data_IF_641174760600
#
_entry.id   IF_641174760600
#
_cell.length_a   1.000
_cell.length_b   1.000
_cell.length_c   1.000
_cell.angle_alpha   90.00
_cell.angle_beta   90.00
_cell.angle_gamma   90.00
#
_symmetry.space_group_name_H-M   'P 1'
#
loop_
_entity.id
_entity.type
_entity.pdbx_description
1 polymer ?
#
# COMPACT_ATOMS: atom_id res chain seq x y z
N UNK A 1 -14.34 13.35 3.18
CA UNK A 1 -13.06 14.43 2.20
C UNK A 1 -11.20 13.85 2.77
N UNK A 2 -10.86 14.25 1.89
CA UNK A 2 -9.82 13.25 1.78
C UNK A 2 -8.77 13.76 3.17
N UNK A 3 -8.15 13.43 4.01
CA UNK A 3 -7.21 13.50 5.04
C UNK A 3 -5.49 14.03 4.37
N UNK A 4 -5.25 14.94 5.38
CA UNK A 4 -3.78 14.90 4.60
C UNK A 4 -2.95 14.17 5.82
N UNK A 5 -2.40 13.07 5.83
CA UNK A 5 -1.73 12.16 6.07
C UNK A 5 -0.04 12.52 6.12
N UNK A 6 1.02 12.94 7.10
CA UNK A 6 2.27 13.25 6.79
C UNK A 6 2.96 11.43 7.85
N UNK A 7 4.29 11.17 7.00
CA UNK A 7 4.72 9.99 7.22
C UNK A 7 5.24 9.72 8.41
N UNK A 8 5.85 11.04 9.05
CA UNK A 8 6.29 11.23 10.34
C UNK A 8 4.96 11.46 11.42
N UNK A 9 3.73 11.23 11.17
CA UNK A 9 2.69 11.02 11.91
C UNK A 9 2.94 10.05 13.04
N UNK A 10 2.67 10.09 14.23
CA UNK A 10 2.85 9.27 15.25
C UNK A 10 1.95 8.11 15.29
N UNK A 11 0.64 8.12 13.84
CA UNK A 11 0.09 7.18 14.28
C UNK A 11 0.29 5.98 12.44
N UNK A 12 0.88 6.96 11.97
CA UNK A 12 1.88 6.03 10.83
C UNK A 12 2.91 5.62 11.61
N UNK A 13 2.84 3.86 11.09
CA UNK A 13 3.73 2.88 11.48
C UNK A 13 4.23 2.26 10.02
N UNK A 14 6.10 2.73 9.80
CA UNK A 14 6.49 2.60 9.21
C UNK A 14 7.32 0.92 9.06
N UNK A 15 7.60 0.51 7.71
CA UNK A 15 8.12 -0.87 8.06
C UNK A 15 9.10 -0.62 6.72
N UNK A 16 10.11 -1.25 6.82
CA UNK A 16 11.09 -1.74 6.03
C UNK A 16 10.90 -2.62 5.20
N UNK A 17 10.97 -2.39 3.89
CA UNK A 17 10.34 -3.24 2.94
C UNK A 17 11.71 -3.06 1.56
N UNK A 18 11.34 -4.34 0.50
CA UNK A 18 12.60 -4.19 -0.60
C UNK A 18 12.01 -4.47 -2.05
N UNK A 19 12.57 -3.78 -2.84
CA UNK A 19 12.08 -3.59 -4.32
C UNK A 19 12.53 -5.34 -4.34
N UNK A 20 11.77 -6.59 -4.98
CA UNK A 20 12.15 -7.61 -5.36
C UNK A 20 11.55 -8.10 -6.83
N UNK A 21 12.11 -9.65 -7.86
CA UNK A 21 11.96 -9.51 -8.24
C UNK A 21 11.20 -10.76 -8.39
N UNK A 22 9.86 -11.08 -9.39
CA UNK A 22 8.97 -12.01 -8.65
C UNK A 22 8.28 -12.65 -10.43
N UNK A 23 8.71 -13.68 -9.99
CA UNK A 23 7.97 -14.44 -11.46
C UNK A 23 9.03 -14.44 -12.65
N UNK A 24 8.19 -14.68 -13.87
CA UNK A 24 8.81 -15.24 -15.04
C UNK A 24 9.19 -13.67 -15.76
N UNK A 25 7.71 -12.83 -15.11
CA UNK A 25 8.35 -10.95 -15.53
C UNK A 25 9.56 -10.59 -14.70
N UNK A 26 10.74 -10.08 -15.48
CA UNK A 26 11.67 -9.10 -14.97
C UNK A 26 11.36 -8.05 -14.60
N UNK A 27 10.25 -7.44 -13.69
CA UNK A 27 9.46 -6.46 -13.55
C UNK A 27 9.62 -6.12 -11.74
N UNK A 28 10.17 -4.81 -11.62
CA UNK A 28 10.09 -4.74 -10.42
C UNK A 28 8.59 -4.83 -9.38
N UNK A 29 9.32 -5.51 -8.37
CA UNK A 29 7.65 -5.70 -7.17
C UNK A 29 8.33 -5.32 -5.95
N UNK A 30 7.27 -4.99 -5.31
CA UNK A 30 7.21 -4.81 -3.77
C UNK A 30 6.85 -6.00 -3.08
N UNK A 31 7.83 -6.32 -2.30
CA UNK A 31 8.01 -7.14 -1.16
C UNK A 31 7.37 -6.36 0.29
N UNK A 32 6.18 -7.41 0.93
CA UNK A 32 5.83 -6.61 1.99
C UNK A 32 6.26 -7.66 2.97
N UNK A 33 6.37 -6.89 4.04
CA UNK A 33 6.70 -7.13 5.37
C UNK A 33 5.97 -8.30 6.07
N UNK A 34 5.91 -9.47 6.56
CA UNK A 34 5.19 -10.36 7.65
C UNK A 34 4.63 -9.82 8.55
N UNK A 35 5.08 -8.29 9.21
CA UNK A 35 4.51 -7.50 10.23
C UNK A 35 3.22 -6.85 9.51
N UNK A 36 3.02 -6.48 8.47
CA UNK A 36 2.32 -5.73 7.95
C UNK A 36 1.16 -6.88 7.76
N UNK A 37 -0.35 -5.93 8.33
CA UNK A 37 -1.56 -6.64 8.53
C UNK A 37 -2.59 -6.45 7.03
N UNK A 38 -2.07 -7.32 6.30
CA UNK A 38 -2.62 -7.58 4.79
C UNK A 38 -2.51 -9.07 4.36
N UNK A 39 -3.80 -9.52 4.01
CA UNK A 39 -3.38 -10.98 3.15
C UNK A 39 -3.53 -10.93 1.83
N UNK A 40 -3.47 -12.63 1.49
CA UNK A 40 -3.33 -12.93 -0.33
C UNK A 40 -4.63 -12.43 -0.76
N UNK A 41 -4.40 -11.56 -2.01
CA UNK A 41 -5.22 -11.27 -2.74
C UNK A 41 -6.32 -10.37 -1.84
N UNK A 42 -5.73 -9.26 -1.04
CA UNK A 42 -6.26 -8.29 -0.71
C UNK A 42 -6.35 -6.98 -2.12
N UNK A 43 -7.23 -6.13 -1.92
CA UNK A 43 -6.78 -5.23 -2.57
C UNK A 43 -6.96 -4.04 -2.08
N UNK A 44 -5.74 -3.40 -1.92
CA UNK A 44 -5.33 -1.67 -1.28
C UNK A 44 -4.82 -0.70 -2.01
N UNK A 45 -5.14 0.58 -1.49
CA UNK A 45 -4.63 1.52 -2.29
C UNK A 45 -3.00 1.80 -1.74
N UNK A 46 -2.37 1.78 -2.70
CA UNK A 46 -0.58 1.94 -2.90
C UNK A 46 -0.51 3.46 -2.92
N UNK A 47 0.47 4.62 -2.38
CA UNK A 47 0.54 5.85 -2.47
C UNK A 47 1.84 5.71 -2.94
N UNK A 48 2.17 6.02 -4.41
CA UNK A 48 3.57 6.17 -4.90
C UNK A 48 4.20 7.36 -4.37
N UNK A 49 5.01 8.43 -4.42
CA UNK A 49 5.53 9.65 -3.19
C UNK A 49 3.57 10.28 -2.93
N UNK A 50 2.79 10.29 -2.38
CA UNK A 50 1.56 11.03 -2.01
C UNK A 50 0.65 10.32 -2.88
N UNK A 51 1.39 9.77 -4.30
CA UNK A 51 0.16 9.60 -5.51
C UNK A 51 -0.48 8.26 -5.42
N UNK A 52 -1.82 8.17 -5.24
CA UNK A 52 -2.52 6.93 -5.13
C UNK A 52 -3.19 6.30 -6.30
N UNK A 53 -2.89 5.16 -5.96
CA UNK A 53 -3.09 3.80 -6.75
C UNK A 53 -3.41 2.83 -6.12
N UNK A 54 -4.25 1.83 -7.30
CA UNK A 54 -4.45 0.40 -6.78
C UNK A 54 -3.70 -0.52 -6.97
N UNK A 55 -3.54 -1.46 -5.76
CA UNK A 55 -2.38 -2.30 -6.16
C UNK A 55 -3.26 -3.68 -4.84
N UNK A 56 -2.93 -5.12 -5.76
CA UNK A 56 -3.65 -6.46 -5.20
C UNK A 56 -2.31 -6.89 -4.39
N UNK A 57 -2.59 -7.50 -3.19
CA UNK A 57 -1.60 -8.29 -2.41
C UNK A 57 -1.78 -9.79 -3.21
N UNK A 58 -0.56 -10.28 -3.31
CA UNK A 58 -0.23 -11.65 -3.99
C UNK A 58 0.37 -12.43 -2.87
N UNK A 59 0.00 -13.44 -2.32
CA UNK A 59 1.52 -14.15 -1.99
C UNK A 59 2.11 -15.23 -2.94
N UNK A 60 3.49 -15.18 -2.82
CA UNK A 60 4.49 -16.26 -3.37
C UNK A 60 5.55 -17.30 -2.78
N UNK A 61 6.06 -17.71 -3.06
CA UNK A 61 6.52 -18.86 -1.67
C UNK A 61 7.76 -17.84 -0.59
N UNK A 62 8.00 -16.26 -0.82
CA UNK A 62 8.45 -15.83 -0.22
C UNK A 62 7.85 -14.88 0.69
N UNK A 63 6.62 -14.93 0.95
CA UNK A 63 5.22 -14.24 1.47
C UNK A 63 4.71 -13.36 0.49
N UNK A 64 4.13 -12.31 1.04
CA UNK A 64 3.27 -11.34 0.45
C UNK A 64 4.10 -10.54 -0.79
N UNK A 65 3.74 -10.00 -1.97
CA UNK A 65 4.46 -8.94 -2.76
C UNK A 65 2.86 -8.37 -3.56
N UNK A 66 3.32 -6.87 -4.11
CA UNK A 66 2.61 -6.21 -5.12
C UNK A 66 3.54 -6.41 -6.14
N UNK A 67 2.90 -6.87 -7.10
CA UNK A 67 3.10 -6.90 -8.22
C UNK A 67 3.14 -5.59 -9.33
N UNK A 68 2.35 -4.75 -8.86
CA UNK A 68 2.02 -3.21 -9.79
C UNK A 68 1.10 -2.63 -9.02
N UNK A 69 0.69 -1.22 -9.20
CA UNK A 69 0.32 -0.56 -8.92
C UNK A 69 -0.67 0.17 -10.21
N UNK A 70 -1.76 0.42 -10.10
CA UNK A 70 -2.55 0.75 -11.23
C UNK A 70 -3.76 2.06 -11.02
N UNK A 71 -4.03 2.52 -12.13
CA UNK A 71 -4.95 3.75 -12.18
C UNK A 71 -6.59 3.50 -11.17
N UNK A 72 -6.54 2.27 -11.18
CA UNK A 72 -8.25 1.59 -10.72
C UNK A 72 -8.10 0.39 -10.77
N UNK A 73 -8.99 0.07 -9.32
CA UNK A 73 -9.28 -1.13 -9.28
C UNK A 73 -9.55 -2.46 -10.32
N UNK A 74 -10.14 -1.96 -11.25
CA UNK A 74 -10.25 -3.13 -12.52
C UNK A 74 -8.98 -3.16 -13.05
N UNK A 75 -8.13 -2.78 -13.19
CA UNK A 75 -6.87 -2.76 -13.62
C UNK A 75 -5.85 -3.34 -12.69
N UNK A 76 -6.10 -3.03 -11.35
CA UNK A 76 -5.65 -4.13 -10.47
C UNK A 76 -5.88 -5.63 -10.67
N UNK A 77 -7.28 -5.92 -11.12
CA UNK A 77 -7.44 -7.36 -10.91
C UNK A 77 -6.77 -7.95 -12.25
N UNK A 78 -6.70 -7.20 -13.33
CA UNK A 78 -6.46 -7.85 -14.37
C UNK A 78 -4.94 -7.34 -14.91
N UNK A 79 -3.41 -7.65 -14.37
CA UNK A 79 -2.51 -6.86 -14.73
C UNK A 79 -2.15 -7.35 -15.86
N UNK A 80 -1.63 -6.12 -16.78
CA UNK A 80 -1.49 -6.43 -17.78
C UNK A 80 -2.46 -5.53 -19.13
N UNK A 81 -3.29 -4.88 -18.25
CA UNK A 81 -4.32 -4.42 -19.45
C UNK A 81 -3.49 -2.55 -18.99
N UNK A 82 -3.00 -2.34 -18.11
CA UNK A 82 -2.89 -1.11 -17.80
C UNK A 82 -1.58 -0.48 -17.45
N UNK A 83 -1.11 0.62 -17.40
CA UNK A 83 0.52 0.97 -17.05
C UNK A 83 0.55 0.87 -15.55
N UNK A 84 1.63 0.07 -15.60
CA UNK A 84 2.36 -0.48 -14.03
C UNK A 84 3.08 1.03 -13.21
N UNK A 85 2.26 1.97 -12.23
CA UNK A 85 3.02 3.08 -11.72
C UNK A 85 4.12 2.35 -11.02
N UNK A 86 4.11 1.11 -9.87
CA UNK A 86 4.75 0.84 -9.46
C UNK A 86 6.09 0.94 -10.21
N UNK A 87 6.47 0.52 -11.59
CA UNK A 87 7.42 -0.01 -11.96
C UNK A 87 8.03 1.42 -12.95
N UNK A 88 6.84 2.41 -13.52
CA UNK A 88 7.24 4.29 -13.05
C UNK A 88 8.20 4.75 -12.17
N UNK A 89 7.14 4.44 -10.90
CA UNK A 89 8.03 4.46 -9.78
C UNK A 89 8.86 4.29 -9.55
N UNK A 90 9.86 3.00 -9.67
CA UNK A 90 10.88 2.06 -9.58
C UNK A 90 11.66 2.75 -10.30
N UNK A 91 11.96 3.27 -11.42
CA UNK A 91 12.46 4.14 -12.79
C UNK A 91 12.73 5.07 -12.00
N UNK A 92 11.74 5.88 -11.56
CA UNK A 92 12.22 7.85 -11.43
C UNK A 92 12.99 7.51 -10.13
N UNK A 93 12.82 6.84 -9.06
CA UNK A 93 13.27 6.66 -7.89
C UNK A 93 14.69 5.85 -7.68
N UNK A 94 15.19 5.12 -8.97
CA UNK A 94 16.44 4.43 -9.58
C UNK A 94 16.48 3.30 -8.16
N UNK A 95 15.50 2.64 -8.21
CA UNK A 95 15.40 1.71 -7.23
C UNK A 95 14.37 0.14 -8.01
N UNK A 96 15.89 -0.52 -8.02
CA UNK A 96 15.94 -1.79 -8.50
C UNK A 96 15.82 -3.18 -7.80
N UNK A 97 15.87 -4.27 -8.05
CA UNK A 97 15.92 -5.63 -7.05
C UNK A 97 16.56 -5.49 -5.96
N UNK A 98 16.25 -6.03 -4.62
CA UNK A 98 17.05 -5.65 -3.54
C UNK A 98 17.21 -4.32 -2.88
N UNK A 99 17.08 -3.18 -3.98
CA UNK A 99 16.96 -2.14 -2.81
C UNK A 99 15.74 -1.80 -1.54
N UNK A 100 16.01 -1.02 -0.70
CA UNK A 100 15.24 -0.51 0.56
C UNK A 100 14.31 0.72 0.25
N UNK A 101 13.18 0.62 0.53
CA UNK A 101 11.69 1.29 0.19
C UNK A 101 11.33 1.28 2.02
N UNK A 102 10.13 2.60 2.14
CA UNK A 102 9.92 2.21 3.34
C UNK A 102 8.41 1.93 2.81
N UNK A 103 7.84 1.35 3.68
CA UNK A 103 6.63 1.16 3.73
C UNK A 103 5.65 1.43 4.91
N UNK A 104 5.19 2.63 4.29
CA UNK A 104 4.12 3.36 5.83
C UNK A 104 2.77 2.40 5.77
N UNK A 105 2.17 1.91 6.91
CA UNK A 105 0.95 1.41 7.26
C UNK A 105 -0.30 3.00 7.23
N UNK A 106 -1.02 3.70 6.45
CA UNK A 106 -1.43 4.73 6.76
C UNK A 106 -3.40 4.13 7.19
N UNK A 107 -3.57 2.91 6.97
CA UNK A 107 -5.18 2.49 7.53
C UNK A 107 -5.47 0.93 7.91
N UNK A 108 -3.99 0.72 8.82
CA UNK A 108 -4.24 -1.04 9.56
C UNK A 108 -4.25 -2.13 8.51
N UNK A 109 -4.32 -1.91 7.58
CA UNK A 109 -4.56 -2.77 6.41
C UNK A 109 -4.80 -2.30 4.95
N UNK A 110 -5.06 -1.77 5.04
CA UNK A 110 -5.89 -0.33 3.73
C UNK A 110 -5.08 0.25 3.02
N UNK A 111 -4.83 1.24 3.33
CA UNK A 111 -3.99 2.07 2.58
C UNK A 111 -2.45 1.84 3.13
N UNK A 112 -1.28 2.17 2.30
CA UNK A 112 0.09 2.17 2.75
C UNK A 112 0.70 3.07 1.21
N UNK A 113 1.84 3.56 2.25
CA UNK A 113 2.14 4.84 1.51
C UNK A 113 3.56 3.96 1.05
N UNK A 114 4.31 4.17 -0.17
CA UNK A 114 5.62 3.97 -0.32
C UNK A 114 6.30 5.21 -0.62
N UNK A 115 7.61 5.22 -0.39
CA UNK A 115 8.59 6.29 -0.36
C UNK A 115 10.31 5.56 -0.41
N UNK A 116 10.96 6.33 -1.27
CA UNK A 116 12.39 6.36 -1.06
C UNK A 116 12.74 6.48 0.89
N UNK A 117 13.97 5.67 1.28
CA UNK A 117 14.02 6.01 2.72
C UNK A 117 14.67 7.43 2.95
N UNK A 118 14.49 7.74 4.50
CA UNK A 118 14.33 9.07 4.59
C UNK A 118 13.86 10.63 3.84
N UNK A 119 13.11 9.70 2.87
CA UNK A 119 12.27 10.76 2.28
C UNK A 119 10.89 11.10 3.22
N UNK A 120 10.57 12.21 3.56
CA UNK A 120 9.01 12.78 4.20
C UNK A 120 8.27 13.07 3.04
N UNK A 121 7.01 12.32 3.23
CA UNK A 121 5.76 12.53 2.20
C UNK A 121 4.75 12.35 2.62
N UNK A 122 3.53 13.48 2.07
CA UNK A 122 2.60 13.84 2.91
C UNK A 122 1.58 13.12 1.73
N UNK A 123 0.60 11.93 2.45
CA UNK A 123 -0.69 11.08 1.35
C UNK A 123 -1.95 12.02 1.99
N UNK A 124 -2.57 11.79 0.88
CA UNK A 124 -4.54 12.00 1.15
C UNK A 124 -5.27 10.83 1.01
N UNK A 125 -4.96 10.18 2.30
CA UNK A 125 -5.69 9.20 2.63
C UNK A 125 -7.23 9.21 2.63
N UNK A 126 -8.47 8.16 2.14
CA UNK A 126 -9.25 8.30 2.23
C UNK A 126 -10.49 7.23 3.27
N UNK A 127 -11.09 7.34 3.99
CA UNK A 127 -11.54 6.42 4.46
C UNK A 127 -11.77 5.34 3.54
N UNK A 128 -12.06 4.45 4.25
CA UNK A 128 -12.47 2.40 3.99
C UNK A 128 -13.63 3.01 3.94
N UNK A 129 -13.69 2.64 2.29
CA UNK A 129 -15.46 1.98 1.99
C UNK A 129 -16.96 1.56 2.45
N UNK A 130 -16.25 0.67 4.00
CA UNK A 130 -17.12 0.19 5.20
C UNK A 130 -17.51 0.83 6.45
N UNK A 131 -16.35 1.56 7.11
CA UNK A 131 -16.10 1.97 8.64
C UNK A 131 -17.01 2.51 8.89
N UNK A 132 -17.56 3.67 8.24
CA UNK A 132 -19.10 4.23 8.73
C UNK A 132 -20.08 3.41 9.11
N UNK A 133 -20.28 2.24 9.03
CA UNK A 133 -21.29 1.02 9.80
C UNK A 133 -20.73 -0.06 10.57
N UNK A 134 -19.37 -0.04 10.86
CA UNK A 134 -18.73 -0.50 11.84
C UNK A 134 -18.58 0.30 13.32
N UNK A 135 -18.22 1.75 12.69
CA UNK A 135 -17.37 2.72 13.35
C UNK A 135 -18.96 3.20 14.23
N UNK A 136 -20.16 2.91 14.19
CA UNK A 136 -21.16 3.55 14.94
C UNK A 136 -21.19 2.67 15.99
N UNK A 137 -20.86 1.37 15.92
CA UNK A 137 -21.38 0.13 16.84
C UNK A 137 -20.08 0.40 18.57
N UNK A 138 -19.03 1.36 17.77
CA UNK A 138 -18.38 1.06 19.20
C UNK A 138 -18.34 3.00 19.79
N UNK A 139 -19.40 3.64 19.42
CA UNK A 139 -19.29 5.04 19.23
C UNK A 139 -20.98 5.22 20.55
N UNK A 140 -21.85 3.96 20.08
CA UNK A 140 -23.21 3.56 21.16
C UNK A 140 -23.18 2.68 22.51
N UNK A 141 -22.07 2.58 22.48
CA UNK A 141 -22.05 1.98 23.96
C UNK A 141 -22.01 3.41 24.61
N UNK A 142 -23.54 3.22 24.85
CA UNK A 142 -24.65 3.41 25.84
C UNK A 142 -25.08 2.34 26.76
N UNK A 143 -24.49 1.72 27.63
CA UNK A 143 -24.76 1.63 29.02
C UNK A 143 -26.37 1.22 29.62
N UNK A 144 -25.41 -0.34 30.10
CA UNK A 144 -26.55 -1.01 30.93
C UNK A 144 -27.56 0.45 32.06
N UNK A 145 -28.97 0.28 31.60
CA UNK A 145 -29.57 0.04 32.46
C UNK A 145 -30.64 -0.77 32.21
#
# INVERSE_FOLDING_TARGET
MPEQLPSDHPSVQTFRANIARSGGTRRPCLRVPDEVPAADGDFVRLHLDGTASHARLSADASGLVIRGAYDNKRLARSPGEGENRLVEWCRENDRGPDDAVELDSLDGGYQFGLRVPGVRTVYRITERPNDSLSSIAEKFGLSDE
#
